data_IF_124951001294
#
_entry.id   IF_124951001294
#
_cell.length_a   1.000
_cell.length_b   1.000
_cell.length_c   1.000
_cell.angle_alpha   90.00
_cell.angle_beta   90.00
_cell.angle_gamma   90.00
#
_symmetry.space_group_name_H-M   'P 1'
#
loop_
_entity.id
_entity.type
_entity.pdbx_description
1 polymer ?
#
# COMPACT_ATOMS: atom_id res chain seq x y z
N UNK A 1 -48.88 15.50 13.13
CA UNK A 1 -49.71 15.60 14.64
C UNK A 1 -49.00 15.83 15.97
N UNK A 2 -49.21 17.57 16.28
CA UNK A 2 -48.34 17.30 17.64
C UNK A 2 -47.10 17.47 18.31
N UNK A 3 -46.44 18.33 18.69
CA UNK A 3 -47.18 19.22 19.59
C UNK A 3 -46.14 19.76 19.83
N UNK A 4 -46.15 20.88 20.73
CA UNK A 4 -44.72 21.68 21.82
C UNK A 4 -45.07 22.15 22.52
N UNK A 5 -44.20 22.22 23.87
CA UNK A 5 -44.14 21.89 25.01
C UNK A 5 -43.49 22.57 26.31
N UNK A 6 -42.20 23.42 26.31
CA UNK A 6 -41.00 23.82 27.32
C UNK A 6 -42.48 24.54 28.72
N UNK A 7 -41.49 24.46 29.69
CA UNK A 7 -41.34 24.50 30.87
C UNK A 7 -42.01 24.70 32.09
N UNK A 8 -41.68 24.05 33.24
CA UNK A 8 -42.75 24.43 34.45
C UNK A 8 -41.56 24.50 35.30
N UNK A 9 -41.27 25.69 36.08
CA UNK A 9 -41.06 26.25 37.79
C UNK A 9 -40.49 25.58 38.46
N UNK A 10 -39.36 26.12 38.82
CA UNK A 10 -38.35 26.10 40.19
C UNK A 10 -39.54 26.64 41.76
N UNK A 11 -39.36 25.84 42.63
CA UNK A 11 -39.37 26.49 44.35
C UNK A 11 -38.53 25.91 45.14
N UNK A 12 -37.91 26.00 45.77
CA UNK A 12 -37.37 25.74 46.87
C UNK A 12 -37.59 24.61 47.68
N UNK A 13 -36.12 24.10 48.22
CA UNK A 13 -35.72 24.46 49.48
C UNK A 13 -36.49 23.19 50.93
N UNK A 14 -34.93 22.38 51.02
CA UNK A 14 -34.22 22.64 52.58
C UNK A 14 -33.46 21.57 52.72
N UNK A 15 -32.38 21.86 53.92
CA UNK A 15 -31.43 21.54 54.07
C UNK A 15 -31.05 21.13 55.15
N UNK A 16 -30.56 19.54 54.58
CA UNK A 16 -30.12 18.29 55.69
C UNK A 16 -28.87 17.54 55.22
N UNK A 17 -28.09 17.60 55.90
CA UNK A 17 -26.48 17.64 56.36
C UNK A 17 -26.43 16.15 56.19
N UNK A 18 -25.38 15.07 54.72
CA UNK A 18 -25.00 14.19 54.76
C UNK A 18 -23.40 13.98 54.31
N UNK A 19 -22.87 13.61 55.06
CA UNK A 19 -21.21 13.20 54.32
C UNK A 19 -20.70 13.39 53.07
N UNK A 20 -19.84 13.65 52.99
CA UNK A 20 -19.07 13.30 51.18
C UNK A 20 -19.19 11.88 51.33
N UNK A 21 -19.95 11.50 50.40
CA UNK A 21 -19.96 9.99 49.74
C UNK A 21 -19.26 10.06 48.59
N UNK A 22 -17.84 9.52 49.27
CA UNK A 22 -17.06 9.22 48.20
C UNK A 22 -17.43 8.63 46.85
N UNK A 23 -18.09 8.96 45.52
CA UNK A 23 -18.56 8.88 44.61
C UNK A 23 -17.28 8.31 43.72
N UNK A 24 -17.17 6.67 43.83
CA UNK A 24 -16.61 6.03 43.07
C UNK A 24 -16.77 6.80 41.49
N UNK A 25 -15.04 6.85 41.49
CA UNK A 25 -14.71 7.03 40.03
C UNK A 25 -14.90 5.59 39.22
N UNK A 26 -15.83 5.25 38.81
CA UNK A 26 -16.22 4.06 38.15
C UNK A 26 -16.29 5.14 36.56
N UNK A 27 -15.71 5.59 35.96
CA UNK A 27 -15.70 5.90 35.14
C UNK A 27 -15.86 4.48 33.50
N UNK A 28 -16.68 3.64 33.49
CA UNK A 28 -16.77 2.99 32.80
C UNK A 28 -15.98 3.15 31.61
N UNK A 29 -15.16 2.44 31.83
CA UNK A 29 -14.53 1.81 30.48
C UNK A 29 -15.20 1.99 29.31
N UNK A 30 -15.43 2.85 28.37
CA UNK A 30 -16.10 2.56 27.18
C UNK A 30 -15.36 2.31 26.46
N UNK A 31 -15.58 1.09 25.60
CA UNK A 31 -14.70 0.20 24.79
C UNK A 31 -14.92 1.18 23.77
N UNK A 32 -13.40 1.68 23.27
CA UNK A 32 -13.76 2.50 22.19
C UNK A 32 -12.64 1.25 20.98
N UNK A 33 -13.05 0.99 19.58
CA UNK A 33 -12.74 0.80 18.89
C UNK A 33 -11.35 1.79 18.98
N UNK A 34 -10.64 0.49 17.91
CA UNK A 34 -8.92 0.94 17.59
C UNK A 34 -9.08 1.71 16.43
N UNK A 35 -8.32 2.94 16.28
CA UNK A 35 -8.54 3.99 14.80
C UNK A 35 -7.66 3.45 13.81
N UNK A 36 -8.25 2.56 12.65
CA UNK A 36 -7.33 1.90 11.66
C UNK A 36 -6.26 2.88 11.04
N UNK A 37 -6.59 4.17 10.89
CA UNK A 37 -5.29 4.81 10.29
C UNK A 37 -5.55 6.37 10.88
N UNK A 38 -4.77 7.14 11.74
CA UNK A 38 -4.60 7.96 12.49
C UNK A 38 -2.94 8.79 12.06
N UNK A 39 -3.10 10.05 11.77
CA UNK A 39 -2.10 10.75 12.00
C UNK A 39 -1.88 12.03 12.62
N UNK A 40 -0.66 11.39 13.76
CA UNK A 40 -0.19 12.35 14.01
C UNK A 40 0.13 13.75 13.41
N UNK A 41 0.39 15.28 13.75
CA UNK A 41 1.27 16.31 13.78
C UNK A 41 1.20 16.61 14.61
N UNK A 42 2.38 17.78 14.09
CA UNK A 42 2.75 18.71 15.35
C UNK A 42 1.87 19.94 15.40
N UNK A 43 1.48 20.04 16.86
CA UNK A 43 0.82 21.80 16.88
C UNK A 43 0.65 22.45 16.52
N UNK A 44 2.02 22.88 16.36
CA UNK A 44 2.54 24.36 15.71
C UNK A 44 2.01 23.95 13.89
N UNK A 45 1.90 23.24 13.56
CA UNK A 45 1.67 23.35 11.85
C UNK A 45 -0.40 23.24 12.13
N UNK A 46 -1.07 23.80 13.35
CA UNK A 46 -2.54 23.60 12.88
C UNK A 46 -2.46 24.51 12.08
N UNK A 47 -2.41 25.94 12.27
CA UNK A 47 -2.42 27.37 11.71
C UNK A 47 -1.77 27.32 10.55
N UNK A 48 -0.78 26.60 9.87
CA UNK A 48 -0.15 26.44 8.81
C UNK A 48 -1.11 25.49 7.68
N UNK A 49 -1.49 24.83 8.19
CA UNK A 49 -2.24 23.54 7.38
C UNK A 49 -3.57 24.17 7.07
N UNK A 50 -4.26 24.40 6.46
CA UNK A 50 -5.47 24.99 5.67
C UNK A 50 -6.40 23.19 5.98
N UNK A 51 -7.04 23.00 6.88
CA UNK A 51 -7.72 22.01 7.66
C UNK A 51 -8.76 21.86 5.99
N UNK A 52 -9.35 22.67 5.25
CA UNK A 52 -10.04 22.22 4.28
C UNK A 52 -9.31 22.04 3.26
N UNK A 53 -8.21 22.00 2.96
CA UNK A 53 -7.22 21.91 1.58
C UNK A 53 -6.86 20.23 1.92
N UNK A 54 -6.11 20.20 3.38
CA UNK A 54 -6.28 19.09 3.83
C UNK A 54 -7.19 18.12 3.81
N UNK A 55 -8.45 18.48 4.36
CA UNK A 55 -9.12 17.24 4.27
C UNK A 55 -9.45 16.71 2.57
N UNK A 56 -9.41 17.78 1.65
CA UNK A 56 -9.73 17.71 0.32
C UNK A 56 -8.55 16.93 -0.26
N UNK A 57 -7.49 17.16 0.24
CA UNK A 57 -6.24 16.30 -0.16
C UNK A 57 -6.55 14.82 0.09
N UNK A 58 -6.67 14.31 1.19
CA UNK A 58 -6.62 13.47 1.51
C UNK A 58 -7.94 12.33 1.40
N UNK A 59 -9.56 13.01 0.91
CA UNK A 59 -10.17 12.32 0.16
C UNK A 59 -9.93 11.80 -1.27
N UNK A 60 -8.84 13.05 -1.89
CA UNK A 60 -8.27 13.16 -3.07
C UNK A 60 -7.64 11.54 -3.24
N UNK A 61 -6.36 11.49 -2.27
CA UNK A 61 -5.56 10.78 -2.13
C UNK A 61 -6.03 9.27 -1.65
N UNK A 62 -7.27 8.87 -0.89
CA UNK A 62 -8.01 7.65 -1.01
C UNK A 62 -8.67 7.35 -2.11
N UNK A 63 -9.45 8.04 -2.61
CA UNK A 63 -9.85 7.81 -3.85
C UNK A 63 -9.04 7.17 -5.02
N UNK A 64 -8.26 7.80 -5.07
CA UNK A 64 -6.91 7.83 -5.88
C UNK A 64 -6.56 6.30 -5.49
N UNK A 65 -6.07 5.99 -4.53
CA UNK A 65 -5.59 5.11 -4.38
C UNK A 65 -6.62 3.38 -4.59
N UNK A 66 -8.06 4.23 -4.18
CA UNK A 66 -9.15 3.23 -4.52
C UNK A 66 -9.06 2.99 -6.31
N UNK A 67 -8.99 4.37 -7.34
CA UNK A 67 -9.55 3.62 -8.32
C UNK A 67 -8.18 3.11 -8.85
N UNK A 68 -6.88 2.72 -8.09
CA UNK A 68 -5.50 2.15 -8.53
C UNK A 68 -5.36 0.78 -8.24
N UNK A 69 -6.26 0.28 -6.78
CA UNK A 69 -5.95 -0.35 -6.04
C UNK A 69 -7.42 -1.57 -6.09
N UNK A 70 -8.36 -0.80 -6.09
CA UNK A 70 -9.92 -1.03 -5.53
C UNK A 70 -9.83 -2.00 -4.04
N UNK A 71 -9.03 -1.05 -2.99
CA UNK A 71 -8.95 -1.05 -1.70
C UNK A 71 -10.07 -0.50 -1.19
N UNK A 72 -10.60 -0.82 -0.20
CA UNK A 72 -11.43 0.21 0.56
C UNK A 72 -10.96 0.76 1.79
N UNK A 73 -9.96 1.83 1.51
CA UNK A 73 -9.03 2.55 2.54
C UNK A 73 -10.45 3.13 3.92
N UNK A 74 -10.06 2.74 4.89
CA UNK A 74 -10.76 3.35 6.29
C UNK A 74 -11.42 5.21 5.57
N UNK A 75 -11.31 5.73 6.61
CA UNK A 75 -11.28 7.09 7.01
C UNK A 75 -10.34 7.19 7.55
N UNK A 76 -9.47 8.56 7.71
CA UNK A 76 -8.48 9.03 8.18
C UNK A 76 -8.72 10.09 9.26
N UNK A 77 -7.99 9.73 10.34
CA UNK A 77 -8.21 10.48 11.16
C UNK A 77 -7.00 11.06 11.72
N UNK A 78 -7.08 12.67 11.37
CA UNK A 78 -5.80 13.70 11.70
C UNK A 78 -5.99 14.26 12.93
N UNK A 79 -4.76 13.89 13.89
CA UNK A 79 -5.04 14.95 15.47
C UNK A 79 -3.54 15.74 15.32
N UNK A 80 -3.68 17.21 15.97
CA UNK A 80 -2.88 17.80 16.18
C UNK A 80 -2.12 17.66 17.70
N UNK A 81 -0.99 17.46 17.96
CA UNK A 81 -0.60 16.80 18.71
C UNK A 81 0.79 17.67 19.64
N UNK A 82 0.94 17.99 20.87
CA UNK A 82 1.72 19.42 21.49
C UNK A 82 3.28 18.27 21.65
N UNK A 83 2.83 17.12 22.12
CA UNK A 83 3.73 16.12 22.15
C UNK A 83 5.33 15.97 21.03
N UNK A 84 4.54 16.22 20.43
CA UNK A 84 5.60 16.02 18.71
C UNK A 84 6.64 16.92 18.70
N UNK A 85 7.58 16.45 17.92
CA UNK A 85 8.69 17.53 17.37
C UNK A 85 8.48 18.33 16.50
N UNK A 86 9.30 19.55 16.81
CA UNK A 86 9.06 20.76 15.44
C UNK A 86 8.84 19.78 13.77
N UNK A 87 7.76 20.57 13.31
CA UNK A 87 7.21 20.40 12.42
C UNK A 87 7.09 18.70 11.98
N UNK A 88 7.47 17.41 13.38
CA UNK A 88 7.21 16.20 12.85
C UNK A 88 6.06 15.52 12.38
N UNK A 89 5.73 14.74 11.90
CA UNK A 89 4.28 13.87 11.76
C UNK A 89 4.42 12.31 11.94
N UNK A 90 3.68 11.74 12.47
CA UNK A 90 3.52 10.24 12.78
C UNK A 90 2.07 9.58 11.93
N UNK A 91 2.39 8.72 11.12
CA UNK A 91 1.14 7.91 10.38
C UNK A 91 1.17 6.71 11.68
N UNK A 92 0.12 6.23 11.75
CA UNK A 92 -0.02 5.04 12.82
C UNK A 92 -1.22 4.05 11.94
N UNK A 93 -0.96 2.65 12.04
CA UNK A 93 -1.94 2.22 11.36
C UNK A 93 -2.64 1.42 12.58
N UNK A 94 -3.98 0.86 13.18
CA UNK A 94 -4.22 0.04 14.05
C UNK A 94 -3.38 0.82 15.44
N UNK A 95 -3.46 2.40 15.66
CA UNK A 95 -3.03 3.04 17.03
C UNK A 95 -1.62 2.29 16.77
N UNK A 96 -0.36 1.93 16.27
CA UNK A 96 0.71 1.42 15.90
C UNK A 96 1.51 2.54 15.25
N UNK A 97 2.64 2.87 15.17
CA UNK A 97 3.27 4.01 14.16
C UNK A 97 4.14 3.21 13.33
N UNK A 98 3.72 3.58 11.90
CA UNK A 98 4.46 3.13 10.91
C UNK A 98 5.03 3.72 10.00
N UNK A 99 5.12 5.10 10.06
CA UNK A 99 5.91 5.98 9.14
C UNK A 99 6.02 7.25 10.23
N UNK A 100 7.01 7.91 9.91
CA UNK A 100 7.01 9.70 10.49
C UNK A 100 7.72 10.78 9.24
N UNK A 101 7.76 11.44 9.29
CA UNK A 101 8.68 12.30 8.72
C UNK A 101 8.58 13.65 9.44
N UNK A 102 9.41 14.60 8.58
CA UNK A 102 8.79 16.24 9.14
C UNK A 102 8.72 16.99 7.97
N UNK A 103 7.80 18.32 8.03
CA UNK A 103 7.28 19.38 7.59
C UNK A 103 7.91 20.32 7.81
N UNK A 104 8.28 20.97 6.77
CA UNK A 104 9.32 22.31 6.83
C UNK A 104 8.35 23.45 6.28
N UNK A 105 7.71 24.43 7.08
CA UNK A 105 7.13 25.36 6.36
C UNK A 105 7.90 26.43 5.57
N UNK A 106 7.82 27.10 4.49
CA UNK A 106 8.14 27.63 3.67
C UNK A 106 9.56 27.40 2.69
N UNK A 107 9.31 25.55 3.12
CA UNK A 107 10.01 25.02 1.72
C UNK A 107 9.05 24.42 1.11
N UNK A 108 9.42 23.84 -0.27
CA UNK A 108 8.68 22.75 -0.68
C UNK A 108 9.49 21.62 -1.10
N UNK A 109 9.03 20.61 -1.24
CA UNK A 109 9.62 19.44 -1.63
C UNK A 109 9.45 19.34 -2.85
N UNK A 110 10.62 18.74 -3.76
CA UNK A 110 10.38 18.12 -5.30
C UNK A 110 11.21 16.66 -5.48
N UNK A 111 10.75 15.84 -6.43
CA UNK A 111 10.85 14.36 -6.40
C UNK A 111 11.78 14.56 -8.14
N UNK A 112 12.40 15.54 -8.13
CA UNK A 112 13.49 15.68 -8.89
C UNK A 112 14.92 15.11 -8.74
N UNK A 113 15.83 14.47 -9.27
CA UNK A 113 17.02 14.65 -8.83
C UNK A 113 18.44 15.25 -8.81
N UNK A 114 18.79 14.77 -7.86
CA UNK A 114 19.71 16.09 -7.47
C UNK A 114 20.52 17.16 -8.25
N UNK A 115 21.01 16.18 -9.42
CA UNK A 115 21.74 16.59 -10.57
C UNK A 115 20.42 17.40 -11.44
N UNK A 116 19.65 17.48 -11.88
CA UNK A 116 18.73 17.89 -12.58
C UNK A 116 18.44 19.27 -11.56
N UNK A 117 18.37 19.08 -10.20
CA UNK A 117 18.44 20.42 -9.40
C UNK A 117 19.42 21.44 -9.04
N UNK A 118 20.80 20.89 -9.43
CA UNK A 118 22.14 21.41 -9.81
C UNK A 118 22.03 21.80 -10.61
N UNK A 119 21.79 21.61 -12.20
CA UNK A 119 21.48 21.89 -13.44
C UNK A 119 20.62 23.46 -13.56
N UNK A 120 19.79 23.41 -12.76
CA UNK A 120 18.55 24.58 -12.82
C UNK A 120 18.71 25.54 -11.56
N UNK A 121 20.17 25.18 -11.60
CA UNK A 121 21.00 25.81 -10.30
C UNK A 121 20.52 26.32 -9.01
N UNK A 122 19.46 25.10 -8.39
CA UNK A 122 18.79 25.57 -7.47
C UNK A 122 19.32 24.60 -6.67
N UNK A 123 19.61 25.83 -5.16
CA UNK A 123 19.76 25.37 -3.72
C UNK A 123 18.93 23.98 -3.35
N UNK A 124 19.14 23.22 -2.94
CA UNK A 124 18.38 21.93 -2.24
C UNK A 124 19.10 20.91 -0.57
N UNK A 125 18.32 20.76 -0.48
CA UNK A 125 18.46 20.16 0.95
C UNK A 125 18.21 18.33 0.54
N UNK A 126 18.85 17.25 0.84
CA UNK A 126 18.09 15.96 0.36
C UNK A 126 17.40 15.32 1.65
N UNK A 127 15.67 15.12 1.22
CA UNK A 127 14.88 14.89 2.70
C UNK A 127 15.40 13.93 2.87
N UNK A 128 14.65 13.64 4.63
CA UNK A 128 15.13 12.92 5.12
C UNK A 128 13.92 11.69 5.02
N UNK A 129 12.80 11.61 4.19
CA UNK A 129 11.77 11.00 3.91
C UNK A 129 11.76 10.19 2.94
N UNK A 130 12.23 9.12 3.87
CA UNK A 130 12.89 7.37 3.22
C UNK A 130 11.44 7.12 2.47
N UNK A 131 11.34 7.29 0.85
CA UNK A 131 10.26 6.63 0.44
C UNK A 131 10.95 5.69 -0.56
N UNK A 132 10.63 4.43 -0.63
CA UNK A 132 11.69 3.38 -1.36
C UNK A 132 11.47 3.80 -3.38
N UNK A 133 12.51 3.69 -3.68
CA UNK A 133 12.68 4.08 -4.87
C UNK A 133 12.33 5.64 -5.31
N UNK A 134 12.30 6.60 -4.48
CA UNK A 134 11.68 7.81 -4.99
C UNK A 134 13.15 9.20 -4.31
N UNK A 135 13.60 9.59 -5.29
CA UNK A 135 14.45 10.52 -4.55
C UNK A 135 13.53 11.77 -4.31
N UNK A 136 14.39 12.27 -2.76
CA UNK A 136 13.37 13.61 -2.57
C UNK A 136 14.03 15.00 -1.96
N UNK A 137 13.78 15.98 -2.30
CA UNK A 137 14.93 17.41 -2.23
C UNK A 137 13.79 18.42 -1.56
N UNK A 138 14.43 18.75 -0.28
CA UNK A 138 13.61 20.24 -0.36
C UNK A 138 14.45 22.08 -0.58
N UNK A 139 13.26 22.33 -1.13
CA UNK A 139 13.79 23.62 -1.79
C UNK A 139 13.18 24.90 -1.24
N UNK A 140 13.51 25.73 -0.98
CA UNK A 140 13.15 27.28 -0.23
C UNK A 140 11.72 27.66 -1.64
N UNK A 141 10.71 28.20 -1.04
CA UNK A 141 9.55 28.17 -1.47
C UNK A 141 10.01 29.87 -2.16
N UNK A 142 11.05 30.63 -2.21
CA UNK A 142 11.00 31.71 -3.01
C UNK A 142 11.99 30.93 -4.72
N UNK A 143 12.06 29.87 -4.89
CA UNK A 143 12.46 29.30 -5.88
C UNK A 143 11.41 28.47 -6.68
N UNK A 144 10.20 28.73 -5.91
CA UNK A 144 9.11 27.81 -6.65
C UNK A 144 9.00 28.48 -8.61
N UNK A 145 8.84 29.95 -8.64
CA UNK A 145 8.61 29.86 -9.87
C UNK A 145 9.96 29.68 -11.57
N UNK A 146 10.74 29.39 -10.68
CA UNK A 146 12.10 29.06 -11.53
C UNK A 146 12.17 27.39 -11.66
N UNK A 147 11.50 26.21 -10.59
CA UNK A 147 11.16 24.88 -10.56
C UNK A 147 9.65 24.93 -11.38
N UNK A 148 8.73 25.44 -11.73
CA UNK A 148 7.63 25.47 -12.29
C UNK A 148 7.91 25.60 -13.57
N UNK A 149 8.68 26.54 -14.05
CA UNK A 149 8.99 27.52 -15.51
C UNK A 149 10.08 25.96 -15.99
N UNK A 150 10.72 25.06 -15.23
CA UNK A 150 11.75 23.81 -16.02
C UNK A 150 10.39 22.46 -15.92
N UNK A 151 9.51 22.79 -15.54
CA UNK A 151 8.62 21.73 -15.38
C UNK A 151 8.42 20.64 -14.01
N UNK A 152 8.99 21.45 -13.29
CA UNK A 152 9.40 20.33 -11.90
C UNK A 152 8.36 20.35 -11.23
N UNK A 153 7.76 19.38 -10.62
CA UNK A 153 6.66 19.12 -9.80
C UNK A 153 7.20 19.77 -8.54
N UNK A 154 6.12 20.46 -7.96
CA UNK A 154 6.85 21.16 -6.61
C UNK A 154 5.53 20.55 -5.18
N UNK A 155 5.78 20.21 -4.49
CA UNK A 155 4.75 19.74 -3.20
C UNK A 155 4.90 20.20 -1.96
N UNK A 156 3.92 20.94 -1.73
CA UNK A 156 3.36 21.95 -0.88
C UNK A 156 3.43 21.13 0.44
N UNK A 157 2.74 21.55 1.66
CA UNK A 157 3.21 20.87 3.10
C UNK A 157 1.89 19.79 3.17
N UNK A 158 0.69 19.83 2.60
CA UNK A 158 -0.05 19.42 2.47
C UNK A 158 -0.45 18.17 1.62
N UNK A 159 0.46 18.46 0.54
CA UNK A 159 0.74 17.57 -0.38
C UNK A 159 2.31 16.50 -0.23
N UNK A 160 3.09 16.86 0.35
CA UNK A 160 4.12 16.18 1.14
C UNK A 160 3.28 14.96 1.48
N UNK A 161 2.61 15.52 3.01
CA UNK A 161 1.50 14.54 3.56
C UNK A 161 0.84 13.18 3.25
N UNK A 162 0.33 13.96 2.24
CA UNK A 162 -0.66 12.86 1.16
C UNK A 162 0.09 12.47 0.46
N UNK A 163 1.00 12.69 -0.34
CA UNK A 163 2.32 12.26 -0.50
C UNK A 163 3.16 11.09 -0.15
N UNK A 164 3.48 10.68 1.05
CA UNK A 164 3.97 10.03 2.20
C UNK A 164 2.86 9.10 1.97
N UNK A 165 1.74 9.75 2.55
CA UNK A 165 0.47 8.75 3.33
C UNK A 165 -0.02 7.74 2.00
N UNK A 166 0.36 8.29 0.62
CA UNK A 166 -0.21 7.18 -0.59
C UNK A 166 1.13 6.00 -0.40
N UNK A 167 1.92 6.52 -0.34
CA UNK A 167 2.82 5.20 -0.22
C UNK A 167 3.16 4.05 1.01
N UNK A 168 2.44 4.74 2.18
CA UNK A 168 2.22 4.14 3.33
C UNK A 168 1.53 2.79 3.12
N UNK A 169 0.38 3.53 2.61
CA UNK A 169 -1.22 2.76 2.56
C UNK A 169 -1.19 2.07 1.12
N UNK A 170 -0.12 2.43 0.55
CA UNK A 170 0.05 1.03 -0.68
C UNK A 170 0.97 -0.02 -0.30
N UNK A 171 1.76 0.48 0.71
CA UNK A 171 2.59 -0.62 1.29
C UNK A 171 2.01 -1.79 2.37
N UNK A 172 1.13 -0.82 2.99
CA UNK A 172 0.32 -1.90 4.23
C UNK A 172 -1.09 -2.24 3.66
N UNK A 173 -0.87 -2.39 2.30
CA UNK A 173 -2.36 -2.41 1.19
C UNK A 173 -3.42 -3.43 2.01
N UNK A 174 -2.50 -4.81 2.03
CA UNK A 174 -2.75 -5.83 2.97
C UNK A 174 -3.72 -5.84 3.87
N UNK A 175 -3.46 -5.39 4.77
CA UNK A 175 -3.82 -5.01 6.24
C UNK A 175 -5.17 -4.19 6.43
N UNK A 176 -5.47 -3.76 5.07
CA UNK A 176 -7.48 -2.68 4.50
C UNK A 176 -8.07 -3.73 4.16
N UNK A 177 -7.56 -5.10 4.05
CA UNK A 177 -8.34 -6.47 3.39
C UNK A 177 -8.97 -7.07 4.21
N UNK A 178 -9.68 -7.48 5.27
CA UNK A 178 -10.19 -8.11 6.33
C UNK A 178 -11.49 -8.76 5.14
N UNK A 179 -12.04 -10.15 6.38
CA UNK A 179 -13.22 -10.53 5.52
C UNK A 179 -14.46 -9.69 5.81
N UNK A 180 -14.12 -8.51 6.50
CA UNK A 180 -15.42 -7.21 6.36
C UNK A 180 -15.58 -6.83 5.15
N UNK A 181 -14.26 -6.10 4.83
CA UNK A 181 -13.61 -5.65 3.57
C UNK A 181 -14.28 -6.49 2.26
N UNK A 182 -13.49 -7.78 2.27
CA UNK A 182 -13.66 -8.64 1.50
C UNK A 182 -15.99 -8.84 1.37
N UNK A 183 -16.27 -8.94 1.89
CA UNK A 183 -17.96 -8.96 2.16
C UNK A 183 -18.25 -7.97 1.55
N UNK A 184 -18.11 -6.44 1.46
CA UNK A 184 -18.19 -5.32 1.56
C UNK A 184 -17.80 -5.02 -0.20
N UNK A 185 -16.88 -5.63 -0.97
CA UNK A 185 -16.45 -5.37 -2.26
C UNK A 185 -17.52 -6.83 -2.95
N UNK A 186 -18.02 -8.07 -2.09
CA UNK A 186 -18.70 -8.76 -2.82
C UNK A 186 -20.22 -8.33 -3.03
N UNK A 187 -20.83 -7.58 -1.68
CA UNK A 187 -22.18 -7.07 -2.08
C UNK A 187 -22.09 -5.59 -2.96
N UNK A 188 -21.07 -4.90 -3.00
CA UNK A 188 -20.85 -3.95 -4.23
C UNK A 188 -21.23 -4.58 -5.40
N UNK A 189 -20.30 -5.91 -6.01
CA UNK A 189 -20.12 -6.54 -7.03
C UNK A 189 -22.25 -7.47 -7.33
N UNK A 190 -22.42 -7.61 -6.01
CA UNK A 190 -23.53 -8.40 -6.18
C UNK A 190 -25.14 -7.59 -7.35
N UNK A 191 -24.79 -6.55 -7.26
CA UNK A 191 -25.54 -5.29 -7.78
C UNK A 191 -25.81 -5.21 -9.49
N UNK A 192 -24.50 -5.86 -9.72
CA UNK A 192 -23.99 -6.16 -11.35
C UNK A 192 -23.26 -7.70 -11.60
N UNK A 193 -23.36 -8.54 -10.75
CA UNK A 193 -22.36 -9.75 -11.21
C UNK A 193 -23.51 -10.89 -10.13
N UNK A 194 -24.56 -10.93 -10.03
CA UNK A 194 -25.06 -11.59 -8.11
C UNK A 194 -25.03 -12.98 -8.90
N UNK A 195 -25.26 -13.33 -10.32
CA UNK A 195 -25.00 -15.20 -10.18
C UNK A 195 -23.08 -15.39 -10.51
N UNK A 196 -22.23 -14.60 -10.90
CA UNK A 196 -20.76 -14.68 -10.38
C UNK A 196 -20.63 -14.63 -9.28
N UNK A 197 -20.84 -14.05 -8.51
CA UNK A 197 -20.35 -13.70 -7.11
C UNK A 197 -20.91 -15.19 -6.28
N UNK A 198 -22.20 -15.28 -6.66
CA UNK A 198 -22.83 -16.12 -6.29
C UNK A 198 -21.72 -17.80 -6.33
N UNK A 199 -21.78 -18.01 -7.45
CA UNK A 199 -21.12 -19.23 -8.03
C UNK A 199 -19.31 -19.06 -8.02
N UNK A 200 -19.00 -18.26 -7.05
CA UNK A 200 -17.39 -18.14 -6.44
C UNK A 200 -17.65 -18.11 -4.88
N UNK A 201 -18.54 -17.92 -4.45
CA UNK A 201 -18.58 -18.33 -2.95
C UNK A 201 -19.33 -19.98 -2.72
N UNK A 202 -19.44 -20.29 -3.99
CA UNK A 202 -19.98 -21.53 -3.85
C UNK A 202 -18.67 -22.67 -4.03
N UNK A 203 -17.83 -21.91 -4.93
CA UNK A 203 -16.64 -22.86 -5.12
C UNK A 203 -15.35 -22.22 -4.03
N UNK A 204 -15.05 -21.14 -3.67
CA UNK A 204 -14.16 -20.29 -2.86
C UNK A 204 -14.27 -19.76 -1.23
N UNK A 205 -14.65 -20.18 -0.47
CA UNK A 205 -14.98 -19.79 0.90
C UNK A 205 -14.65 -18.62 0.59
N UNK A 206 -15.40 -17.63 1.65
CA UNK A 206 -15.08 -16.36 2.32
C UNK A 206 -13.53 -16.31 2.40
N UNK A 207 -13.38 -17.04 3.24
CA UNK A 207 -11.71 -16.62 4.00
C UNK A 207 -10.78 -16.73 2.89
N UNK A 208 -11.11 -17.69 1.90
CA UNK A 208 -10.25 -17.86 0.84
C UNK A 208 -10.03 -17.01 -0.11
N UNK A 209 -10.93 -16.45 -0.32
CA UNK A 209 -11.05 -15.36 -1.20
C UNK A 209 -10.26 -14.16 -0.49
N UNK A 210 -10.56 -13.40 1.00
CA UNK A 210 -9.70 -12.49 1.52
C UNK A 210 -8.25 -12.82 1.16
N UNK A 211 -7.64 -14.11 1.60
CA UNK A 211 -6.34 -14.29 1.69
C UNK A 211 -5.63 -14.33 0.19
N UNK A 212 -6.90 -14.36 -0.85
CA UNK A 212 -6.06 -14.46 -2.46
C UNK A 212 -6.43 -12.59 -2.63
N UNK A 213 -7.56 -11.99 -2.05
CA UNK A 213 -6.87 -10.47 -2.22
C UNK A 213 -6.16 -9.69 -1.76
N UNK A 214 -5.73 -10.34 -0.10
CA UNK A 214 -4.62 -10.12 0.52
C UNK A 214 -3.61 -10.36 -0.29
N UNK A 215 -2.80 -11.46 -0.49
CA UNK A 215 -1.76 -12.10 -1.26
C UNK A 215 -1.69 -10.91 -2.90
N UNK A 216 -2.95 -10.62 -3.57
CA UNK A 216 -2.54 -9.55 -4.81
C UNK A 216 -2.53 -8.23 -4.45
N UNK A 217 -2.63 -7.90 -3.43
CA UNK A 217 -2.78 -6.45 -3.07
C UNK A 217 -1.12 -6.08 -2.20
N UNK A 218 -0.93 -7.00 -1.24
CA UNK A 218 0.15 -7.12 -0.83
C UNK A 218 1.86 -7.10 -2.31
N UNK A 219 1.42 -7.95 -3.59
CA UNK A 219 2.39 -7.77 -4.31
C UNK A 219 1.94 -6.05 -5.22
N UNK A 220 0.88 -5.25 -4.98
CA UNK A 220 0.77 -4.20 -5.48
C UNK A 220 -0.39 -4.44 -6.78
N UNK A 221 -0.69 -5.59 -6.60
CA UNK A 221 -1.88 -6.01 -8.11
C UNK A 221 -3.34 -5.54 -7.36
N UNK A 222 -3.80 -4.76 -8.27
CA UNK A 222 -5.20 -4.25 -8.73
C UNK A 222 -6.17 -5.10 -8.37
N UNK A 223 -7.03 -5.12 -7.06
CA UNK A 223 -8.16 -5.92 -7.13
C UNK A 223 -9.20 -5.59 -7.63
N UNK A 224 -9.28 -3.73 -8.34
CA UNK A 224 -10.49 -3.18 -8.98
C UNK A 224 -11.12 -4.23 -9.93
N UNK A 225 -10.46 -4.88 -11.02
CA UNK A 225 -11.10 -5.98 -11.87
C UNK A 225 -11.82 -6.76 -10.68
N UNK A 226 -11.91 -6.79 -9.75
CA UNK A 226 -13.23 -8.02 -8.89
C UNK A 226 -13.99 -8.83 -10.24
N UNK A 227 -14.50 -8.47 -11.47
CA UNK A 227 -15.41 -9.51 -12.25
C UNK A 227 -14.33 -10.46 -12.78
N UNK A 228 -12.89 -9.94 -13.57
CA UNK A 228 -12.12 -11.08 -13.85
C UNK A 228 -11.48 -11.98 -12.76
N UNK A 229 -11.20 -11.29 -11.57
CA UNK A 229 -10.79 -12.31 -10.16
C UNK A 229 -12.40 -13.43 -9.85
N UNK A 230 -13.24 -12.97 -9.42
CA UNK A 230 -14.56 -13.81 -9.67
C UNK A 230 -14.30 -15.12 -10.49
N UNK A 231 -14.34 -14.77 -11.59
CA UNK A 231 -14.28 -15.51 -13.03
C UNK A 231 -13.17 -16.25 -13.00
N UNK A 232 -11.69 -16.33 -12.82
CA UNK A 232 -10.78 -16.80 -12.74
C UNK A 232 -10.57 -18.04 -11.08
N UNK A 233 -11.48 -17.57 -10.31
CA UNK A 233 -11.83 -17.94 -8.80
C UNK A 233 -12.81 -19.26 -8.94
N UNK A 234 -13.96 -18.85 -10.01
CA UNK A 234 -14.94 -20.42 -10.65
C UNK A 234 -14.11 -20.87 -11.66
N UNK A 235 -13.01 -20.54 -12.52
CA UNK A 235 -12.38 -21.47 -13.02
C UNK A 235 -11.56 -22.29 -12.70
N UNK A 236 -10.70 -21.73 -11.65
CA UNK A 236 -9.57 -22.79 -11.15
C UNK A 236 -9.91 -22.88 -9.88
N UNK A 237 -10.77 -22.39 -8.92
CA UNK A 237 -11.10 -23.30 -7.61
C UNK A 237 -11.70 -24.53 -7.50
N UNK A 238 -12.37 -24.90 -8.38
CA UNK A 238 -12.30 -26.65 -8.02
C UNK A 238 -11.18 -27.50 -8.75
N UNK A 239 -10.12 -26.39 -9.17
CA UNK A 239 -9.55 -27.62 -10.03
C UNK A 239 -8.14 -27.45 -9.10
N UNK A 240 -8.17 -26.20 -8.33
CA UNK A 240 -6.96 -25.77 -7.15
C UNK A 240 -7.44 -25.94 -6.05
N UNK A 241 -6.80 -26.35 -4.76
CA UNK A 241 -7.12 -25.96 -3.62
C UNK A 241 -6.26 -25.51 -2.83
N UNK A 242 -5.18 -24.71 -3.17
CA UNK A 242 -3.74 -24.71 -2.65
C UNK A 242 -4.20 -22.80 -3.07
N UNK A 243 -4.29 -22.27 -1.71
CA UNK A 243 -4.52 -20.75 -2.11
C UNK A 243 -3.85 -20.33 -2.84
N UNK A 244 -2.40 -20.39 -2.75
CA UNK A 244 -1.04 -19.63 -3.21
C UNK A 244 -1.40 -20.03 -4.74
N UNK A 245 -1.26 -21.28 -5.11
CA UNK A 245 -0.98 -21.79 -6.21
C UNK A 245 -2.45 -21.20 -7.47
N UNK A 246 -3.67 -21.45 -6.64
CA UNK A 246 -5.23 -20.80 -6.95
C UNK A 246 -5.12 -19.02 -7.43
N UNK A 247 -4.17 -18.09 -6.19
CA UNK A 247 -3.38 -17.30 -6.77
C UNK A 247 -2.99 -16.75 -8.04
N UNK A 248 -1.61 -17.59 -8.17
CA UNK A 248 -0.76 -17.48 -9.48
C UNK A 248 -1.81 -17.85 -10.61
N UNK A 249 -2.84 -18.48 -10.88
CA UNK A 249 -3.96 -18.52 -11.68
C UNK A 249 -4.44 -17.33 -11.70
N UNK A 250 -4.97 -16.75 -10.56
CA UNK A 250 -5.74 -15.52 -10.96
C UNK A 250 -4.80 -14.36 -11.65
N UNK A 251 -3.54 -14.63 -10.97
CA UNK A 251 -2.55 -13.35 -11.40
C UNK A 251 -2.72 -13.62 -12.95
N UNK A 252 -2.42 -14.75 -13.17
CA UNK A 252 -2.62 -15.02 -14.85
C UNK A 252 -3.54 -14.66 -15.75
N UNK A 253 -4.87 -14.57 -14.93
CA UNK A 253 -5.87 -14.09 -15.43
C UNK A 253 -5.97 -12.55 -15.57
N UNK A 254 -4.86 -11.98 -15.05
CA UNK A 254 -5.15 -10.23 -14.78
C UNK A 254 -3.88 -9.71 -15.84
N UNK A 255 -2.76 -10.79 -16.55
CA UNK A 255 -2.08 -10.00 -17.55
C UNK A 255 -2.27 -9.11 -18.23
N UNK A 256 -3.41 -9.01 -18.65
CA UNK A 256 -3.18 -7.79 -19.38
C UNK A 256 -2.89 -6.13 -18.38
N UNK A 257 -3.64 -6.34 -17.27
CA UNK A 257 -3.12 -5.52 -15.81
C UNK A 257 -1.47 -5.07 -16.21
N UNK A 258 -1.13 -6.46 -15.43
CA UNK A 258 0.17 -6.52 -14.72
C UNK A 258 1.13 -6.30 -16.28
N UNK A 259 1.00 -6.55 -16.86
CA UNK A 259 2.09 -6.10 -18.70
C UNK A 259 1.85 -4.65 -18.93
N UNK A 260 0.44 -3.68 -18.78
CA UNK A 260 0.41 -2.69 -18.65
C UNK A 260 1.01 -1.67 -17.38
N UNK A 261 0.88 -2.08 -16.08
CA UNK A 261 1.38 -1.71 -15.22
C UNK A 261 3.07 -1.35 -15.12
N UNK A 262 4.10 -2.82 -15.34
CA UNK A 262 5.15 -2.90 -15.46
C UNK A 262 6.17 -2.20 -16.50
N UNK A 263 5.10 -2.39 -18.05
CA UNK A 263 5.54 -1.53 -19.30
C UNK A 263 5.08 -0.26 -19.27
N UNK A 264 4.54 0.21 -18.25
CA UNK A 264 3.87 1.84 -18.21
C UNK A 264 3.42 2.04 -19.47
N UNK A 265 2.70 1.39 -20.37
CA UNK A 265 1.49 1.26 -21.33
C UNK A 265 2.68 1.07 -22.40
N UNK A 266 4.12 1.01 -22.46
CA UNK A 266 4.79 0.43 -23.66
C UNK A 266 4.93 -0.99 -23.99
N UNK A 267 5.07 -1.68 -24.76
CA UNK A 267 5.04 -2.68 -25.57
C UNK A 267 6.50 -3.65 -25.19
N UNK A 268 7.74 -3.03 -24.47
CA UNK A 268 8.66 -3.52 -24.11
C UNK A 268 8.82 -3.38 -22.41
N UNK A 269 9.20 -4.72 -21.80
CA UNK A 269 8.82 -5.05 -20.98
C UNK A 269 10.24 -5.53 -20.28
N UNK A 270 11.49 -4.45 -19.54
CA UNK A 270 12.52 -4.50 -19.52
C UNK A 270 12.63 -5.43 -17.82
N UNK A 271 13.75 -6.79 -18.36
CA UNK A 271 13.43 -8.03 -17.42
C UNK A 271 14.87 -8.19 -17.58
N UNK A 272 15.16 -9.05 -15.81
CA UNK A 272 15.78 -9.80 -15.71
C UNK A 272 15.10 -11.16 -15.99
N UNK A 273 15.90 -12.49 -15.66
CA UNK A 273 15.50 -13.78 -15.72
C UNK A 273 16.38 -14.87 -15.49
N UNK A 274 15.78 -15.68 -14.29
CA UNK A 274 16.64 -16.25 -13.79
C UNK A 274 16.85 -18.05 -14.50
N UNK A 275 18.33 -18.10 -14.43
CA UNK A 275 18.63 -19.50 -14.77
C UNK A 275 18.00 -20.70 -14.55
N UNK A 276 18.13 -21.53 -15.26
CA UNK A 276 17.48 -22.92 -14.93
C UNK A 276 18.09 -23.34 -14.13
N UNK A 277 19.06 -23.89 -13.43
CA UNK A 277 19.32 -24.30 -12.54
C UNK A 277 18.97 -23.67 -10.95
N UNK A 278 19.00 -22.40 -11.48
CA UNK A 278 19.03 -21.60 -10.04
C UNK A 278 17.03 -22.14 -9.94
N UNK A 279 15.87 -21.78 -10.92
CA UNK A 279 14.91 -22.36 -10.96
C UNK A 279 14.48 -23.91 -10.21
N UNK A 280 15.40 -24.46 -10.63
CA UNK A 280 15.27 -26.18 -10.18
C UNK A 280 15.96 -26.57 -8.72
N UNK A 281 16.77 -25.13 -8.40
CA UNK A 281 17.29 -25.07 -6.90
C UNK A 281 16.34 -24.58 -6.30
N UNK A 282 15.61 -23.73 -6.49
CA UNK A 282 14.81 -22.85 -5.66
C UNK A 282 13.10 -23.83 -5.70
N UNK A 283 12.81 -24.39 -6.65
CA UNK A 283 11.70 -25.55 -6.74
C UNK A 283 12.00 -26.64 -5.75
N UNK A 284 13.19 -27.41 -5.75
CA UNK A 284 13.03 -28.43 -5.51
C UNK A 284 13.67 -28.17 -3.30
N UNK A 285 13.69 -26.83 -2.93
CA UNK A 285 13.33 -25.85 -1.63
C UNK A 285 12.18 -26.04 -1.30
N UNK A 286 10.87 -26.40 -2.46
CA UNK A 286 9.76 -26.22 -2.12
C UNK A 286 9.31 -27.49 -0.96
N UNK A 287 8.46 -26.78 -0.03
CA UNK A 287 7.69 -28.57 0.63
C UNK A 287 6.76 -27.64 1.17
N UNK A 288 5.77 -28.90 0.47
CA UNK A 288 4.01 -29.20 1.23
C UNK A 288 3.98 -29.78 2.21
N UNK A 289 2.72 -29.45 3.12
CA UNK A 289 2.31 -29.48 4.37
C UNK A 289 1.32 -29.19 4.10
N UNK A 290 0.19 -29.72 5.26
CA UNK A 290 -1.31 -29.68 5.79
C UNK A 290 -1.86 -28.06 6.12
N UNK A 291 -0.81 -27.51 6.62
CA UNK A 291 -1.01 -25.79 6.76
C UNK A 291 -0.55 -25.21 5.30
N UNK A 292 0.25 -25.42 4.39
CA UNK A 292 0.39 -24.77 2.84
C UNK A 292 1.61 -25.26 2.65
N UNK A 293 2.29 -24.23 1.27
CA UNK A 293 3.13 -24.54 0.77
C UNK A 293 4.44 -23.77 1.03
N UNK A 294 5.36 -24.26 1.71
CA UNK A 294 6.49 -23.16 1.92
C UNK A 294 8.13 -23.48 1.39
N UNK A 295 9.04 -22.48 1.41
CA UNK A 295 10.24 -22.41 0.99
C UNK A 295 11.20 -23.16 1.87
N UNK A 296 11.95 -24.00 2.32
CA UNK A 296 12.86 -24.53 2.71
C UNK A 296 14.12 -24.79 1.91
N UNK A 297 15.00 -23.52 1.89
CA UNK A 297 16.66 -23.49 1.27
C UNK A 297 17.23 -23.50 2.37
N UNK A 298 18.53 -24.15 1.82
CA UNK A 298 19.79 -23.35 2.63
C UNK A 298 20.08 -22.26 2.80
N UNK A 299 20.13 -21.78 3.94
CA UNK A 299 20.80 -20.47 4.17
C UNK A 299 22.22 -19.89 3.48
N UNK A 300 22.85 -20.86 2.88
CA UNK A 300 23.85 -20.12 1.97
C UNK A 300 23.77 -20.22 0.44
N UNK A 301 22.27 -21.19 0.56
CA UNK A 301 21.70 -20.81 -1.22
C UNK A 301 21.21 -19.68 -1.23
N UNK A 302 20.51 -19.07 0.03
CA UNK A 302 19.55 -18.03 0.06
C UNK A 302 20.26 -16.85 -0.29
N UNK A 303 21.51 -16.99 0.74
CA UNK A 303 22.39 -15.56 0.48
C UNK A 303 23.36 -15.62 -0.65
N UNK A 304 23.50 -17.00 -1.33
CA UNK A 304 24.11 -16.47 -2.60
C UNK A 304 23.04 -16.14 -3.96
N UNK A 305 22.29 -16.64 -3.64
CA UNK A 305 21.22 -15.79 -4.35
C UNK A 305 20.93 -13.86 -4.03
N UNK A 306 20.55 -14.07 -3.21
CA UNK A 306 20.15 -12.54 -2.70
C UNK A 306 21.56 -11.73 -3.41
N UNK A 307 22.85 -12.06 -3.18
CA UNK A 307 24.05 -11.37 -3.67
C UNK A 307 23.83 -11.37 -4.92
N UNK A 308 24.25 -12.56 -5.81
CA UNK A 308 23.80 -12.52 -6.90
C UNK A 308 22.51 -11.55 -7.76
N UNK A 309 21.39 -11.56 -7.37
CA UNK A 309 20.29 -10.36 -7.12
C UNK A 309 20.65 -9.00 -7.08
N UNK A 310 21.70 -8.87 -6.61
CA UNK A 310 22.33 -7.56 -5.75
C UNK A 310 23.11 -6.98 -7.32
N UNK A 311 23.85 -8.11 -7.26
CA UNK A 311 25.09 -7.81 -8.29
C UNK A 311 24.42 -7.87 -9.64
N UNK A 312 23.56 -8.46 -10.12
CA UNK A 312 22.63 -8.36 -11.01
C UNK A 312 22.02 -7.19 -11.44
N UNK A 313 21.27 -7.01 -10.71
CA UNK A 313 19.84 -5.88 -10.73
C UNK A 313 20.52 -4.75 -10.12
N UNK A 314 21.72 -4.61 -10.00
CA UNK A 314 21.88 -2.74 -8.84
C UNK A 314 21.19 -2.43 -8.67
N UNK A 315 21.26 -0.51 -8.51
CA UNK A 315 20.58 -0.06 -8.13
C UNK A 315 19.32 0.61 -8.90
N UNK A 316 17.70 0.22 -8.72
CA UNK A 316 17.10 0.37 -9.15
C UNK A 316 16.35 2.10 -9.31
N UNK A 317 16.69 3.05 -8.51
CA UNK A 317 16.36 4.36 -8.46
C UNK A 317 17.58 4.72 -9.72
N UNK A 318 18.12 4.71 -10.41
CA UNK A 318 19.40 5.22 -11.36
C UNK A 318 18.64 4.57 -12.74
N UNK A 319 17.85 3.51 -12.35
CA UNK A 319 17.06 3.19 -14.06
C UNK A 319 15.83 3.86 -14.08
N UNK A 320 15.81 4.19 -15.40
CA UNK A 320 14.43 5.26 -16.08
C UNK A 320 13.38 4.40 -16.03
N UNK A 321 13.56 3.28 -17.07
CA UNK A 321 12.32 1.83 -16.75
C UNK A 321 12.70 1.24 -15.42
N UNK A 322 11.79 1.45 -14.75
CA UNK A 322 11.75 -0.45 -13.76
C UNK A 322 11.81 -1.53 -13.96
N UNK A 323 12.58 -2.68 -13.90
CA UNK A 323 12.76 -3.67 -14.22
C UNK A 323 11.92 -5.05 -13.45
N UNK A 324 11.28 -6.10 -14.19
CA UNK A 324 10.90 -6.78 -13.76
C UNK A 324 12.10 -8.30 -13.86
N UNK A 325 11.61 -9.25 -12.50
CA UNK A 325 12.15 -10.24 -12.82
C UNK A 325 10.97 -11.80 -12.99
N UNK A 326 11.58 -11.93 -13.84
CA UNK A 326 10.77 -12.96 -14.77
C UNK A 326 11.06 -14.16 -14.15
N UNK A 327 9.97 -15.56 -13.99
CA UNK A 327 10.49 -16.62 -13.65
C UNK A 327 9.01 -17.46 -13.83
N UNK A 328 9.49 -18.91 -13.89
CA UNK A 328 8.89 -19.94 -13.89
C UNK A 328 7.64 -19.68 -12.65
N UNK A 329 6.01 -19.88 -13.64
CA UNK A 329 4.87 -19.74 -12.10
C UNK A 329 5.05 -20.45 -10.57
N UNK A 330 5.35 -21.30 -10.74
CA UNK A 330 5.16 -22.63 -9.92
C UNK A 330 6.39 -21.83 -8.67
N UNK A 331 7.26 -21.04 -8.57
CA UNK A 331 8.31 -20.53 -8.10
C UNK A 331 8.27 -19.21 -7.93
N UNK A 332 7.36 -18.60 -8.44
CA UNK A 332 6.90 -16.99 -8.47
C UNK A 332 6.84 -16.19 -6.93
N UNK A 333 5.93 -17.07 -6.65
CA UNK A 333 5.88 -16.33 -5.16
C UNK A 333 6.88 -16.44 -4.21
N UNK A 334 7.44 -17.64 -4.17
CA UNK A 334 8.62 -17.77 -3.43
C UNK A 334 9.70 -16.84 -3.44
N UNK A 335 10.33 -16.69 -5.02
CA UNK A 335 11.16 -16.17 -5.44
C UNK A 335 10.73 -14.47 -4.59
N UNK A 336 9.52 -13.89 -5.12
CA UNK A 336 9.06 -12.71 -4.21
C UNK A 336 9.11 -12.82 -3.15
N UNK A 337 8.77 -13.25 -2.47
CA UNK A 337 9.27 -13.51 -0.90
C UNK A 337 11.07 -13.36 -0.74
N UNK A 338 11.67 -14.47 -1.01
CA UNK A 338 13.36 -13.96 -1.44
C UNK A 338 13.74 -12.95 -1.37
N UNK A 339 13.70 -11.89 -2.38
CA UNK A 339 13.77 -10.92 -2.96
C UNK A 339 12.90 -9.60 -2.00
N UNK A 340 12.13 -9.63 -0.75
CA UNK A 340 11.71 -9.02 -0.96
C UNK A 340 11.99 -8.24 -0.16
N UNK A 341 12.93 -8.74 0.74
CA UNK A 341 13.57 -8.42 1.89
C UNK A 341 14.78 -7.48 1.40
N UNK A 342 15.52 -7.51 0.42
CA UNK A 342 16.57 -6.94 -0.34
C UNK A 342 15.85 -6.21 -0.98
N UNK A 343 15.12 -6.27 -1.89
CA UNK A 343 14.75 -5.49 -3.00
C UNK A 343 13.23 -5.41 -3.15
N UNK A 344 12.12 -4.87 -2.34
CA UNK A 344 11.33 -4.40 -1.95
C UNK A 344 10.68 -3.88 -3.17
N UNK A 345 11.40 -3.09 -3.83
CA UNK A 345 10.92 -2.53 -5.46
C UNK A 345 11.02 -3.11 -6.90
N UNK A 346 11.53 -4.63 -6.77
CA UNK A 346 11.58 -5.27 -7.53
C UNK A 346 10.52 -6.37 -7.92
N UNK A 347 9.37 -6.06 -8.64
CA UNK A 347 8.44 -7.07 -9.17
C UNK A 347 8.98 -8.09 -9.63
N UNK A 348 8.56 -9.41 -8.66
CA UNK A 348 8.43 -10.66 -9.51
C UNK A 348 7.58 -11.16 -10.32
N UNK A 349 7.30 -11.81 -11.67
CA UNK A 349 6.40 -11.68 -12.86
C UNK A 349 6.35 -13.66 -13.04
N UNK A 350 5.35 -14.02 -13.41
CA UNK A 350 5.69 -15.29 -13.85
C UNK A 350 5.46 -15.18 -15.68
N UNK A 351 6.10 -15.97 -16.39
CA UNK A 351 5.69 -16.43 -17.81
C UNK A 351 4.25 -16.09 -18.48
N UNK A 352 3.05 -16.42 -17.86
CA UNK A 352 1.90 -16.50 -17.83
C UNK A 352 0.97 -15.43 -17.08
N UNK A 353 1.94 -14.58 -16.74
CA UNK A 353 1.09 -13.01 -16.65
C UNK A 353 1.58 -12.23 -17.75
N UNK A 354 2.20 -12.74 -18.64
CA UNK A 354 2.91 -12.08 -20.02
C UNK A 354 1.69 -12.29 -21.07
N UNK A 355 1.26 -11.18 -21.89
CA UNK A 355 0.89 -11.35 -22.95
C UNK A 355 1.48 -11.80 -24.20
N UNK A 356 0.66 -11.81 -25.40
CA UNK A 356 1.68 -12.03 -26.56
C UNK A 356 2.26 -11.19 -26.98
N UNK A 357 1.66 -10.08 -26.83
CA UNK A 357 1.91 -8.83 -27.39
C UNK A 357 3.40 -7.78 -27.50
N UNK A 358 3.58 -7.95 -25.51
CA UNK A 358 4.77 -7.69 -25.11
C UNK A 358 5.95 -7.93 -25.42
N UNK A 359 7.26 -7.34 -25.74
CA UNK A 359 8.38 -8.20 -26.14
C UNK A 359 9.49 -7.43 -24.93
N UNK A 360 9.44 -8.94 -24.55
CA UNK A 360 10.61 -8.57 -23.16
C UNK A 360 12.32 -8.56 -23.86
N UNK A 361 12.62 -7.18 -22.95
CA UNK A 361 13.98 -6.65 -23.47
C UNK A 361 14.89 -7.55 -22.05
N UNK A 362 15.78 -8.37 -22.60
CA UNK A 362 16.18 -9.12 -21.40
C UNK A 362 17.46 -8.29 -20.39
N UNK A 363 17.67 -7.81 -19.61
CA UNK A 363 18.57 -6.79 -19.30
C UNK A 363 19.75 -7.64 -18.39
N UNK A 364 19.42 -9.30 -18.07
CA UNK A 364 20.76 -9.91 -17.53
C UNK A 364 20.09 -11.23 -16.84
N UNK A 365 20.75 -12.19 -16.20
CA UNK A 365 20.34 -13.40 -16.05
C UNK A 365 21.02 -13.89 -14.84
N UNK A 366 20.02 -14.22 -13.93
CA UNK A 366 20.84 -14.40 -12.67
C UNK A 366 21.09 -15.90 -12.65
N UNK A 367 22.67 -16.23 -12.49
CA UNK A 367 22.91 -17.04 -11.95
C UNK A 367 23.91 -17.42 -10.94
N UNK A 368 23.54 -18.62 -10.12
CA UNK A 368 24.52 -18.78 -8.80
C UNK A 368 26.29 -19.23 -9.14
#
# INVERSE_FOLDING_TARGET
AQGAGAPSAKARGKAGGGKPKAGRLAEQEEFALTVPLLIDVDASLQERLEAMSLNEELVRVRRALYLDFGVPFPGIHLRFNEAMGDGEYLVQLQEVPVARGCLRPGWLLVRERAAQLELLAVPHEPAELQVPGEEASWVEQAHQDRLERSGCACLGLEQVLTWHLSHVLREYAEDFIGIQETRYLLEQMEQGYGELVKEAQRIVPLQRMTEILQRLVGEDISIRNMRAILEAMVEWGQKEKDVVQLTEYIRSSLKRYICYKYSSGNNILPAYLLDQAVEEQIRGGIRQTSAGSYLALDPAITQAFLERVRQTVGDLAQMQNRPVLIVSMDIRRYVRELVESDYAGLPVLSYQELTQQINIQPLGRIVL
#
